data_IF_927182514596
#
_entry.id   IF_927182514596
#
_cell.length_a   1.000
_cell.length_b   1.000
_cell.length_c   1.000
_cell.angle_alpha   90.00
_cell.angle_beta   90.00
_cell.angle_gamma   90.00
#
_symmetry.space_group_name_H-M   'P 1'
#
loop_
_entity.id
_entity.type
_entity.pdbx_description
1 polymer ?
#
# COMPACT_ATOMS: atom_id res chain seq x y z
N UNK A 1 11.09 0.05 -4.57
CA UNK A 1 12.00 -1.31 -5.21
C UNK A 1 11.82 -2.10 -5.98
N UNK A 2 10.48 -1.73 -6.86
CA UNK A 2 10.35 -2.68 -8.11
C UNK A 2 9.93 -1.57 -9.42
N UNK A 3 10.86 -0.27 -9.35
CA UNK A 3 11.33 0.74 -10.39
C UNK A 3 10.02 1.51 -10.85
N UNK A 4 9.85 2.53 -12.00
CA UNK A 4 9.31 3.39 -12.10
C UNK A 4 7.72 2.93 -11.98
N UNK A 5 6.83 1.80 -12.47
CA UNK A 5 5.77 1.48 -12.49
C UNK A 5 4.98 1.11 -11.01
N UNK A 6 6.03 1.08 -10.23
CA UNK A 6 5.42 0.74 -8.56
C UNK A 6 5.63 2.64 -8.09
N UNK A 7 6.10 3.21 -8.54
CA UNK A 7 6.66 4.47 -8.30
C UNK A 7 5.60 5.58 -8.77
N UNK A 8 4.86 5.35 -10.05
CA UNK A 8 3.90 5.88 -10.64
C UNK A 8 2.63 5.54 -9.71
N UNK A 9 2.31 4.41 -9.58
CA UNK A 9 1.12 3.62 -8.83
C UNK A 9 1.03 3.97 -7.78
N UNK A 10 2.18 4.34 -6.95
CA UNK A 10 2.34 4.86 -5.28
C UNK A 10 1.65 6.51 -5.24
N UNK A 11 2.44 6.78 -6.06
CA UNK A 11 2.36 8.61 -6.77
C UNK A 11 0.12 8.87 -6.96
N UNK A 12 -0.33 7.50 -7.51
CA UNK A 12 -1.83 7.59 -7.89
C UNK A 12 -2.14 7.18 -6.93
N UNK A 13 -1.87 5.85 -5.99
CA UNK A 13 -2.90 6.03 -4.58
C UNK A 13 -2.71 6.55 -3.28
N UNK A 14 -1.76 7.82 -3.12
CA UNK A 14 -1.25 8.75 -2.31
C UNK A 14 -2.25 9.68 -2.70
N UNK A 15 -3.02 10.14 -3.83
CA UNK A 15 -3.64 11.25 -4.84
C UNK A 15 -4.83 10.81 -4.45
N UNK A 16 -5.21 9.34 -4.48
CA UNK A 16 -6.45 9.25 -4.48
C UNK A 16 -7.03 9.30 -3.15
N UNK A 17 -5.41 8.58 -2.00
CA UNK A 17 -6.20 8.66 -0.81
C UNK A 17 -6.39 10.11 0.02
N UNK A 18 -5.26 11.12 -0.42
CA UNK A 18 -5.80 12.38 -0.29
C UNK A 18 -6.93 13.20 -0.66
N UNK A 19 -6.81 12.96 -1.63
CA UNK A 19 -8.65 13.83 -2.35
C UNK A 19 -9.63 13.11 -2.79
N UNK A 20 -9.83 11.88 -2.76
CA UNK A 20 -10.84 11.25 -2.70
C UNK A 20 -11.09 9.56 -2.39
N UNK A 21 -10.47 10.07 -0.43
CA UNK A 21 -10.34 8.93 0.37
C UNK A 21 -11.89 7.69 -0.28
N UNK A 22 -12.78 8.06 -0.21
CA UNK A 22 -13.70 7.31 0.11
C UNK A 22 -13.72 5.82 -1.22
N UNK A 23 -13.42 6.66 -2.36
CA UNK A 23 -12.62 5.69 -3.79
C UNK A 23 -11.83 4.96 -3.62
N UNK A 24 -10.91 5.28 -2.59
CA UNK A 24 -9.44 3.89 -2.20
C UNK A 24 -9.99 2.64 -2.43
N UNK A 25 -10.59 2.45 -1.42
CA UNK A 25 -11.03 0.97 -1.69
C UNK A 25 -11.40 0.07 -2.77
N UNK A 26 -12.73 1.22 -3.49
CA UNK A 26 -13.14 0.46 -4.96
C UNK A 26 -11.59 0.31 -6.02
N UNK A 27 -11.02 1.62 -5.74
CA UNK A 27 -9.80 2.15 -6.76
C UNK A 27 -8.48 0.51 -6.39
N UNK A 28 -8.22 0.45 -5.54
CA UNK A 28 -7.41 -0.66 -4.46
C UNK A 28 -8.11 -2.21 -5.39
N UNK A 29 -8.93 -2.73 -4.55
CA UNK A 29 -9.44 -4.10 -5.53
C UNK A 29 -10.04 -3.71 -7.09
N UNK A 30 -10.28 -2.80 -7.77
CA UNK A 30 -10.35 -2.65 -9.15
C UNK A 30 -8.58 -3.46 -9.73
N UNK A 31 -7.37 -2.57 -8.60
CA UNK A 31 -6.31 -2.71 -9.58
C UNK A 31 -5.46 -3.81 -8.96
N UNK A 32 -6.18 -4.23 -8.03
CA UNK A 32 -5.62 -5.82 -7.64
C UNK A 32 -6.04 -6.57 -8.50
N UNK A 33 -7.29 -6.62 -9.65
CA UNK A 33 -7.61 -7.55 -10.36
C UNK A 33 -6.99 -7.44 -11.76
N UNK A 34 -7.18 -6.25 -11.91
CA UNK A 34 -6.12 -6.01 -13.38
C UNK A 34 -4.90 -4.96 -13.75
N UNK A 35 -4.02 -4.98 -12.53
CA UNK A 35 -3.00 -4.49 -12.67
C UNK A 35 -2.82 -3.08 -13.35
N UNK A 36 -3.89 -2.34 -13.93
CA UNK A 36 -4.34 -1.23 -14.85
C UNK A 36 -5.10 0.21 -14.17
N UNK A 37 -4.02 1.07 -13.66
CA UNK A 37 -4.93 2.21 -12.90
C UNK A 37 -5.50 2.82 -13.96
N UNK A 38 -5.31 3.32 -14.85
CA UNK A 38 -6.25 3.82 -16.17
C UNK A 38 -7.78 3.53 -16.24
N UNK A 39 -7.57 2.19 -16.15
CA UNK A 39 -8.98 1.62 -16.51
C UNK A 39 -9.43 1.25 -15.15
N UNK A 40 -9.07 1.40 -13.89
CA UNK A 40 -9.40 1.33 -12.87
C UNK A 40 -10.16 2.88 -12.28
N UNK A 41 -9.25 3.56 -12.43
CA UNK A 41 -9.45 5.32 -12.34
C UNK A 41 -10.82 5.49 -12.86
N UNK A 42 -11.26 5.29 -14.01
CA UNK A 42 -12.58 5.24 -14.96
C UNK A 42 -13.77 4.49 -14.69
N UNK A 43 -13.11 3.21 -14.47
CA UNK A 43 -14.52 2.28 -14.10
C UNK A 43 -15.02 2.54 -12.47
N UNK A 44 -14.17 3.46 -11.46
CA UNK A 44 -14.35 4.05 -10.18
C UNK A 44 -14.79 5.26 -10.54
N UNK A 45 -14.82 6.33 -11.38
CA UNK A 45 -15.39 7.40 -11.40
C UNK A 45 -14.78 8.40 -10.61
N UNK A 46 -13.33 7.59 -10.41
CA UNK A 46 -12.32 8.92 -10.34
C UNK A 46 -12.03 9.90 -11.11
N UNK A 47 -11.48 10.81 -10.96
CA UNK A 47 -11.26 11.93 -11.93
C UNK A 47 -9.52 12.30 -12.49
N UNK A 48 -9.30 11.70 -13.62
CA UNK A 48 -7.85 11.43 -13.84
C UNK A 48 -7.48 12.98 -13.81
N UNK A 49 -8.24 13.79 -14.40
CA UNK A 49 -7.69 15.42 -14.51
C UNK A 49 -7.17 16.07 -13.18
N UNK A 50 -7.92 15.49 -11.87
CA UNK A 50 -7.47 15.88 -10.68
C UNK A 50 -6.29 15.19 -10.10
N UNK A 51 -6.64 13.77 -10.70
CA UNK A 51 -5.49 13.07 -9.89
C UNK A 51 -3.74 13.19 -10.35
N UNK A 52 -4.05 13.49 -12.10
CA UNK A 52 -2.70 13.80 -12.81
C UNK A 52 -2.28 15.18 -12.10
N UNK A 53 -2.85 15.93 -11.91
CA UNK A 53 -2.39 17.35 -11.32
C UNK A 53 -2.13 17.29 -10.07
N UNK A 54 -2.92 16.44 -9.05
CA UNK A 54 -2.14 16.26 -7.73
C UNK A 54 -0.74 14.69 -7.94
N UNK A 55 -0.31 14.57 -8.84
CA UNK A 55 0.83 13.93 -9.00
C UNK A 55 1.39 14.61 -9.49
N UNK A 56 1.59 15.43 -10.22
CA UNK A 56 2.30 16.56 -10.05
C UNK A 56 3.06 16.98 -9.53
N UNK A 57 1.85 17.85 -8.76
CA UNK A 57 2.35 18.47 -7.59
C UNK A 57 3.41 17.88 -6.69
N UNK A 58 2.49 16.60 -6.15
CA UNK A 58 3.44 15.45 -5.41
C UNK A 58 4.97 15.66 -6.05
N UNK A 59 4.60 14.85 -6.78
CA UNK A 59 6.19 14.87 -7.47
C UNK A 59 7.21 15.98 -7.60
N UNK A 60 6.16 17.30 -7.93
CA UNK A 60 7.70 18.77 -7.47
C UNK A 60 7.81 18.80 -5.97
N UNK A 61 6.80 18.53 -4.98
CA UNK A 61 7.02 18.97 -3.72
C UNK A 61 7.96 17.77 -3.31
N UNK A 62 7.70 16.82 -3.58
CA UNK A 62 9.05 15.67 -2.72
C UNK A 62 9.81 14.79 -3.64
N UNK A 63 10.03 15.08 -4.81
CA UNK A 63 11.09 15.23 -6.05
C UNK A 63 11.00 13.97 -6.37
N UNK A 64 10.35 12.86 -6.46
CA UNK A 64 9.96 11.55 -6.54
C UNK A 64 10.69 11.08 -7.55
N UNK A 65 10.43 11.51 -8.57
CA UNK A 65 11.54 11.70 -10.39
C UNK A 65 12.62 11.76 -10.41
N UNK A 66 13.31 12.68 -9.70
CA UNK A 66 14.18 13.67 -9.68
C UNK A 66 15.28 12.59 -8.79
N UNK A 67 14.99 12.11 -7.66
CA UNK A 67 15.52 10.96 -6.86
C UNK A 67 15.18 9.66 -7.12
N UNK A 68 14.47 9.29 -8.10
CA UNK A 68 14.75 8.17 -8.32
C UNK A 68 15.24 7.62 -9.70
N UNK A 69 16.08 8.81 -10.74
CA UNK A 69 16.61 9.48 -11.25
C UNK A 69 18.02 9.54 -11.23
N UNK A 70 18.22 9.91 -9.73
CA UNK A 70 19.26 10.45 -8.71
C UNK A 70 19.59 8.94 -7.82
N UNK A 71 20.34 8.37 -8.58
CA UNK A 71 20.99 6.80 -8.08
C UNK A 71 21.76 7.25 -7.12
N UNK A 72 22.59 8.53 -6.98
CA UNK A 72 23.72 8.79 -5.65
C UNK A 72 22.47 8.79 -4.44
N UNK A 73 20.76 9.35 -4.83
CA UNK A 73 20.67 9.33 -3.67
C UNK A 73 20.07 8.51 -2.86
N UNK A 74 20.08 7.29 -3.50
CA UNK A 74 19.45 6.05 -2.83
C UNK A 74 20.72 5.63 -2.09
N UNK A 75 19.22 5.31 -0.51
CA UNK A 75 20.23 4.88 0.83
C UNK A 75 21.08 3.70 0.28
N UNK A 76 22.08 3.64 0.73
CA UNK A 76 23.23 2.52 0.27
C UNK A 76 23.24 2.17 -0.67
N UNK A 77 22.70 2.57 -2.00
CA UNK A 77 22.55 2.32 -3.20
C UNK A 77 21.76 1.46 -3.74
N UNK A 78 20.63 1.01 -2.83
CA UNK A 78 19.82 -0.02 -2.96
C UNK A 78 18.48 0.47 -3.59
N UNK A 79 17.53 1.49 -3.33
CA UNK A 79 15.92 1.59 -3.48
C UNK A 79 16.42 3.60 -3.39
N UNK A 80 15.47 3.89 -4.40
CA UNK A 80 14.95 5.56 -4.42
C UNK A 80 14.23 5.43 -3.43
N UNK A 81 14.22 6.41 -3.19
CA UNK A 81 14.14 7.27 -1.46
C UNK A 81 12.26 7.37 -2.11
N UNK A 82 11.21 7.58 -0.98
CA UNK A 82 9.94 7.65 -1.20
C UNK A 82 9.12 8.63 -0.01
N UNK A 83 10.23 9.96 0.05
CA UNK A 83 9.80 10.15 1.35
C UNK A 83 8.01 11.20 1.77
N UNK A 84 7.30 10.83 0.53
CA UNK A 84 6.16 11.59 1.41
C UNK A 84 5.70 11.54 2.58
N UNK A 85 5.57 10.13 3.37
CA UNK A 85 5.55 10.12 4.56
C UNK A 85 6.76 9.54 5.48
N UNK A 86 7.90 10.01 5.23
CA UNK A 86 8.95 9.75 5.99
C UNK A 86 8.87 10.16 7.12
N UNK A 87 8.23 11.08 7.77
CA UNK A 87 7.88 11.50 8.92
C UNK A 87 7.03 10.44 10.15
N UNK A 88 6.47 9.97 9.55
CA UNK A 88 5.21 8.54 10.14
C UNK A 88 6.68 7.51 9.94
N UNK A 89 7.23 6.68 8.76
CA UNK A 89 8.15 5.64 9.04
C UNK A 89 9.14 6.23 9.52
N UNK A 90 9.58 7.23 9.81
CA UNK A 90 10.64 7.57 10.92
C UNK A 90 10.21 7.08 12.52
N UNK A 91 8.76 7.31 12.79
CA UNK A 91 8.09 7.98 14.43
C UNK A 91 7.87 6.59 14.40
N UNK A 92 7.61 5.62 13.15
CA UNK A 92 6.70 4.27 13.74
C UNK A 92 7.60 2.93 13.73
N UNK A 93 9.22 3.54 13.01
CA UNK A 93 10.32 2.65 12.79
C UNK A 93 9.95 1.62 11.50
N UNK A 94 9.06 2.11 10.12
CA UNK A 94 8.77 1.52 9.25
C UNK A 94 10.12 1.70 8.14
N UNK A 95 10.78 0.13 7.95
CA UNK A 95 11.95 0.06 7.55
C UNK A 95 11.47 -0.81 6.26
N UNK A 96 10.69 -1.47 6.21
CA UNK A 96 10.33 -2.29 4.73
C UNK A 96 8.86 -2.47 4.78
N UNK A 97 8.13 -3.14 3.40
CA UNK A 97 7.09 -3.71 3.20
C UNK A 97 6.74 -4.98 3.50
N UNK A 98 5.38 -5.77 3.61
CA UNK A 98 4.30 -4.63 4.60
C UNK A 98 4.99 -4.07 6.03
N UNK A 99 4.72 -3.09 6.76
CA UNK A 99 4.33 -3.24 8.06
C UNK A 99 3.27 -2.44 8.70
N UNK A 100 2.76 -3.46 9.39
CA UNK A 100 1.54 -2.49 10.44
C UNK A 100 1.79 -1.71 11.37
N UNK A 101 0.99 -1.01 11.84
CA UNK A 101 0.97 0.23 12.73
C UNK A 101 -0.67 -0.02 13.23
N UNK A 102 -0.78 -0.49 14.85
CA UNK A 102 -1.76 -0.27 15.26
C UNK A 102 -2.13 0.33 16.47
N UNK A 103 -2.61 1.49 16.32
CA UNK A 103 -2.61 2.57 17.79
C UNK A 103 -1.39 2.93 18.23
N UNK A 104 -0.45 3.67 16.94
CA UNK A 104 0.66 3.98 17.17
C UNK A 104 1.82 3.06 17.38
N UNK A 105 1.62 1.52 17.65
CA UNK A 105 2.61 0.53 18.01
C UNK A 105 2.51 -0.51 16.87
N UNK A 106 3.65 -0.68 16.28
CA UNK A 106 4.26 -2.05 15.57
C UNK A 106 3.58 -3.00 15.83
N UNK A 107 2.71 -3.95 14.84
CA UNK A 107 1.95 -5.28 15.25
C UNK A 107 2.00 -6.04 14.06
N UNK A 108 2.25 -7.20 14.40
CA UNK A 108 2.24 -8.40 13.72
C UNK A 108 1.08 -9.09 13.13
N UNK A 109 0.84 -9.74 12.18
CA UNK A 109 0.01 -10.32 11.70
C UNK A 109 0.79 -11.57 10.69
N UNK A 110 -0.20 -12.71 10.18
CA UNK A 110 0.10 -12.79 8.99
C UNK A 110 -1.33 -12.19 7.91
N UNK A 111 -0.76 -12.55 6.40
CA UNK A 111 -1.31 -11.68 5.83
C UNK A 111 -2.96 -12.07 5.49
N UNK A 112 -3.27 -12.87 6.15
CA UNK A 112 -4.73 -13.46 6.17
C UNK A 112 -5.68 -12.58 7.01
N UNK A 113 -7.01 -12.79 6.65
CA UNK A 113 -7.79 -11.71 7.18
C UNK A 113 -8.68 -12.42 8.68
N UNK A 114 -7.99 -13.31 8.94
CA UNK A 114 -8.21 -13.95 10.02
C UNK A 114 -7.29 -13.60 11.45
N UNK A 115 -6.23 -13.38 11.10
CA UNK A 115 -5.33 -12.76 11.48
C UNK A 115 -4.80 -11.42 11.81
N UNK A 116 -5.95 -11.03 10.54
CA UNK A 116 -5.86 -9.20 10.64
C UNK A 116 -6.87 -8.89 11.78
N UNK A 117 -7.91 -9.73 12.04
CA UNK A 117 -8.75 -9.28 12.80
C UNK A 117 -8.77 -9.49 13.89
N UNK A 118 -8.07 -10.97 14.30
CA UNK A 118 -7.40 -11.16 15.93
C UNK A 118 -6.38 -9.88 15.97
N UNK A 119 -5.21 -9.58 15.29
CA UNK A 119 -4.64 -8.17 15.75
C UNK A 119 -5.49 -6.71 16.19
N UNK A 120 -6.25 -6.20 15.45
CA UNK A 120 -7.30 -5.69 15.65
C UNK A 120 -8.35 -5.44 17.21
N UNK A 121 -8.48 -6.92 16.97
CA UNK A 121 -9.66 -7.10 18.43
C UNK A 121 -8.56 -7.21 19.74
N UNK A 122 -7.72 -7.41 19.64
CA UNK A 122 -6.55 -7.61 20.28
C UNK A 122 -6.13 -6.13 21.39
N UNK A 123 -6.60 -5.00 20.41
CA UNK A 123 -6.23 -3.56 20.66
C UNK A 123 -7.62 -2.89 21.38
N UNK A 124 -8.99 -3.54 21.33
CA UNK A 124 -10.30 -2.95 22.07
C UNK A 124 -10.33 -3.48 23.78
N UNK A 125 -10.48 -2.35 24.43
CA UNK A 125 -10.83 -2.94 25.34
C UNK A 125 -12.35 -3.74 25.90
N UNK A 126 -13.09 -2.93 25.01
CA UNK A 126 -14.26 -3.47 24.85
C UNK A 126 -14.19 -3.66 23.55
N UNK A 127 -14.79 -5.24 23.34
CA UNK A 127 -14.68 -6.40 22.10
C UNK A 127 -15.69 -5.63 21.38
N UNK A 128 -15.87 -5.39 20.15
CA UNK A 128 -17.11 -5.02 19.42
C UNK A 128 -17.43 -6.75 18.81
N UNK A 129 -18.80 -6.69 18.56
CA UNK A 129 -19.43 -8.29 17.76
C UNK A 129 -19.06 -8.89 16.25
N UNK A 130 -18.48 -7.72 15.84
CA UNK A 130 -17.55 -8.02 14.65
C UNK A 130 -16.13 -9.17 14.88
N UNK A 131 -15.48 -8.95 16.32
CA UNK A 131 -14.57 -9.67 16.42
C UNK A 131 -14.74 -11.56 16.84
N UNK A 132 -15.98 -11.35 16.90
CA UNK A 132 -16.76 -12.81 17.14
C UNK A 132 -16.85 -13.51 15.66
N UNK A 133 -16.61 -12.52 14.37
CA UNK A 133 -16.44 -13.29 13.26
C UNK A 133 -15.13 -14.49 12.94
N UNK A 134 -16.04 -15.27 12.36
CA UNK A 134 -14.57 -16.37 10.99
C UNK A 134 -14.52 -15.84 10.04
N UNK A 135 -13.31 -15.50 9.98
CA UNK A 135 -12.92 -14.98 8.14
C UNK A 135 -11.98 -16.00 8.30
N UNK A 136 -11.61 -16.00 6.52
CA UNK A 136 -10.25 -17.23 6.45
C UNK A 136 -9.40 -17.27 7.01
N UNK A 137 -8.72 -18.08 7.27
CA UNK A 137 -7.28 -17.81 7.28
C UNK A 137 -6.37 -18.03 5.88
N UNK A 138 -6.91 -18.13 4.86
CA UNK A 138 -6.20 -18.45 3.78
C UNK A 138 -5.06 -17.20 2.92
N UNK A 139 -3.54 -17.68 2.66
CA UNK A 139 -3.07 -16.22 2.80
C UNK A 139 -3.22 -15.99 1.26
N UNK A 140 -3.24 -14.22 1.18
CA UNK A 140 -3.72 -14.29 -0.46
C UNK A 140 -1.69 -14.23 -1.40
N UNK A 141 -2.03 -15.04 -2.81
CA UNK A 141 -0.68 -15.01 -3.46
C UNK A 141 0.19 -13.71 -3.04
N UNK A 142 1.15 -13.96 -3.61
CA UNK A 142 1.98 -12.49 -4.03
C UNK A 142 1.54 -11.97 -5.42
N UNK A 143 1.77 -10.85 -4.95
CA UNK A 143 1.18 -9.77 -6.29
C UNK A 143 0.14 -9.52 -6.92
N UNK A 144 -0.78 -9.67 -8.46
CA UNK A 144 -2.23 -9.20 -8.38
C UNK A 144 -2.50 -10.09 -8.83
N UNK A 145 -3.40 -10.12 -8.46
CA UNK A 145 -4.89 -11.07 -8.42
C UNK A 145 -5.69 -11.56 -7.11
N UNK A 146 -6.29 -12.78 -7.59
CA UNK A 146 -7.42 -12.75 -6.30
C UNK A 146 -7.02 -14.49 -5.64
N UNK A 147 -5.64 -15.02 -6.22
CA UNK A 147 -5.41 -16.41 -6.10
C UNK A 147 -4.90 -16.37 -4.39
N UNK A 148 -4.77 -17.29 -3.61
CA UNK A 148 -4.62 -17.92 -2.27
C UNK A 148 -3.12 -18.63 -2.82
N UNK A 149 -1.98 -18.42 -1.56
CA UNK A 149 -1.24 -19.85 -1.60
C UNK A 149 -0.86 -20.71 -0.63
N UNK A 150 -0.61 -21.59 -1.31
CA UNK A 150 -0.23 -23.23 -0.21
C UNK A 150 1.28 -22.45 0.45
N UNK A 151 1.38 -22.25 1.47
CA UNK A 151 2.36 -21.85 2.74
C UNK A 151 3.81 -22.75 1.90
N UNK A 152 4.16 -22.34 1.09
CA UNK A 152 5.55 -22.95 0.68
C UNK A 152 6.53 -22.22 -0.51
N UNK A 153 7.32 -21.46 0.01
CA UNK A 153 8.31 -20.72 -0.85
C UNK A 153 7.86 -19.51 -1.52
N UNK A 154 7.57 -18.49 -0.95
CA UNK A 154 7.98 -16.40 -2.21
C UNK A 154 9.02 -16.73 -2.11
N UNK A 155 9.23 -17.33 -3.30
CA UNK A 155 10.58 -16.29 -3.98
C UNK A 155 10.54 -15.01 -4.65
N UNK A 156 11.05 -14.11 -4.50
CA UNK A 156 10.85 -13.15 -5.21
C UNK A 156 11.10 -12.84 -6.80
N UNK A 157 10.20 -13.20 -7.74
CA UNK A 157 10.63 -12.88 -8.53
C UNK A 157 11.67 -11.99 -9.44
N UNK A 158 13.22 -11.79 -9.77
CA UNK A 158 13.54 -10.67 -10.34
C UNK A 158 12.86 -9.99 -11.60
#
# INVERSE_FOLDING_TARGET
MHGEKELNEQLTQYCIQKDDRGKLSSYLNCFLISSNSAACIKSTGLDAAKISNCVKQADQEYKVTEKFNDKNSWPNGSYPPFDIYQADNQKYGVQGSPTLVVNGAQAQANRDSASLLKVICTAFNNLPKECSQQLSSDTPSPGFGEGTSDSSGGGCAN
#
